data_IF_099223554518
#
_entry.id   IF_099223554518
#
_cell.length_a   1.000
_cell.length_b   1.000
_cell.length_c   1.000
_cell.angle_alpha   90.00
_cell.angle_beta   90.00
_cell.angle_gamma   90.00
#
_symmetry.space_group_name_H-M   'P 1'
#
loop_
_entity.id
_entity.type
_entity.pdbx_description
1 polymer ?
#
# COMPACT_ATOMS: atom_id res chain seq x y z
N UNK A 1 -44.37 49.75 1.45
CA UNK A 1 -43.17 49.42 0.89
C UNK A 1 -42.91 47.92 2.01
N UNK A 2 -43.42 47.31 2.00
CA UNK A 2 -43.51 45.96 3.02
C UNK A 2 -43.61 44.78 1.73
N UNK A 3 -43.20 44.33 0.63
CA UNK A 3 -42.61 43.45 -0.10
C UNK A 3 -41.25 42.73 -0.28
N UNK A 4 -40.51 43.69 0.46
CA UNK A 4 -39.23 43.05 0.79
C UNK A 4 -38.97 41.79 1.53
N UNK A 5 -39.45 41.91 2.54
CA UNK A 5 -39.45 41.08 3.86
C UNK A 5 -40.11 39.87 3.53
N UNK A 6 -40.89 39.80 2.63
CA UNK A 6 -41.59 38.00 2.50
C UNK A 6 -40.85 37.14 1.60
N UNK A 7 -40.03 38.34 0.42
CA UNK A 7 -38.65 37.32 -0.02
C UNK A 7 -37.93 36.48 0.78
N UNK A 8 -37.46 37.31 1.42
CA UNK A 8 -36.39 36.86 2.73
C UNK A 8 -36.76 35.73 3.19
N UNK A 9 -37.97 35.66 3.82
CA UNK A 9 -38.83 35.08 4.82
C UNK A 9 -38.74 33.36 3.79
N UNK A 10 -39.10 33.46 2.77
CA UNK A 10 -39.20 32.30 2.09
C UNK A 10 -38.31 31.39 1.49
N UNK A 11 -36.69 32.28 1.41
CA UNK A 11 -35.55 31.48 0.72
C UNK A 11 -34.91 30.64 2.06
N UNK A 12 -35.91 30.96 3.39
CA UNK A 12 -34.81 29.98 4.40
C UNK A 12 -35.75 29.11 4.94
N UNK A 13 -36.54 28.85 3.92
CA UNK A 13 -37.53 27.40 4.51
C UNK A 13 -37.03 26.88 3.12
N UNK A 14 -36.69 27.59 1.88
CA UNK A 14 -36.23 26.60 0.77
C UNK A 14 -34.96 25.73 1.04
N UNK A 15 -34.20 25.97 1.96
CA UNK A 15 -32.87 25.70 2.08
C UNK A 15 -32.38 24.91 2.97
N UNK A 16 -33.30 23.33 3.48
CA UNK A 16 -32.55 22.25 4.27
C UNK A 16 -33.02 21.26 3.38
N UNK A 17 -33.59 20.86 1.78
CA UNK A 17 -33.61 19.36 1.49
C UNK A 17 -32.02 19.16 0.33
N UNK A 18 -31.80 20.36 0.19
CA UNK A 18 -30.68 20.14 -1.36
C UNK A 18 -29.48 20.25 -0.70
N UNK A 19 -29.31 20.30 0.56
CA UNK A 19 -27.82 20.63 0.95
C UNK A 19 -27.54 19.67 1.70
N UNK A 20 -28.42 18.48 2.19
CA UNK A 20 -28.02 17.55 2.19
C UNK A 20 -27.35 16.19 1.25
N UNK A 21 -27.71 16.66 0.18
CA UNK A 21 -27.18 15.94 -1.12
C UNK A 21 -26.28 15.81 -1.77
N UNK A 22 -25.44 16.96 -1.20
CA UNK A 22 -24.16 16.98 -1.35
C UNK A 22 -22.56 17.35 -0.44
N UNK A 23 -22.88 15.60 0.51
CA UNK A 23 -21.80 15.70 1.09
C UNK A 23 -22.11 13.93 0.89
N UNK A 24 -22.03 13.69 -0.45
CA UNK A 24 -21.29 12.19 -0.32
C UNK A 24 -20.01 12.78 -0.89
N UNK A 25 -18.90 12.79 0.13
CA UNK A 25 -17.48 12.98 -0.27
C UNK A 25 -17.07 11.88 -1.22
N UNK A 26 -17.54 12.25 -2.03
CA UNK A 26 -16.72 11.68 -3.65
C UNK A 26 -15.45 12.34 -3.65
N UNK A 27 -14.45 12.88 -1.84
CA UNK A 27 -13.06 13.00 -2.28
C UNK A 27 -12.77 11.62 -3.22
N UNK A 28 -12.60 11.68 -4.73
CA UNK A 28 -11.46 10.29 -5.41
C UNK A 28 -10.73 9.85 -4.25
N UNK A 29 -11.12 9.09 -3.32
CA UNK A 29 -9.48 8.82 -2.83
C UNK A 29 -8.41 9.09 -3.50
N UNK A 30 -7.44 10.04 -3.47
CA UNK A 30 -6.40 10.04 -3.88
C UNK A 30 -5.41 9.09 -3.06
N UNK A 31 -5.67 7.84 -3.65
CA UNK A 31 -4.80 6.99 -2.68
C UNK A 31 -3.45 7.46 -2.81
N UNK A 32 -2.40 6.48 -2.09
CA UNK A 32 -1.24 6.78 -2.10
C UNK A 32 -0.78 6.06 -3.26
N UNK A 33 0.68 6.73 -3.87
CA UNK A 33 1.45 5.79 -5.16
C UNK A 33 1.49 4.20 -4.88
N UNK A 34 1.30 3.31 -5.90
CA UNK A 34 0.57 2.25 -6.20
C UNK A 34 -0.60 1.82 -5.75
N UNK A 35 -1.42 2.68 -4.99
CA UNK A 35 -2.64 1.85 -4.85
C UNK A 35 -3.77 2.25 -5.51
N UNK A 36 -4.36 1.57 -5.54
CA UNK A 36 -5.84 1.25 -6.27
C UNK A 36 -7.15 1.78 -5.46
N UNK A 37 -7.93 3.14 -6.03
CA UNK A 37 -9.11 2.66 -4.62
C UNK A 37 -10.48 1.96 -5.41
N UNK A 38 -10.75 0.94 -4.25
CA UNK A 38 -11.46 -0.56 -4.82
C UNK A 38 -12.80 0.29 -4.18
N UNK A 39 -13.91 0.03 -4.77
CA UNK A 39 -15.47 -0.14 -3.98
C UNK A 39 -16.07 -1.48 -3.16
N UNK A 40 -14.77 -2.70 -3.95
CA UNK A 40 -15.05 -4.09 -3.67
C UNK A 40 -13.47 -3.97 -2.74
N UNK A 41 -12.66 -3.41 -1.86
CA UNK A 41 -11.33 -3.82 -1.71
C UNK A 41 -11.31 -5.72 -1.00
N UNK A 42 -10.35 -6.13 -1.28
CA UNK A 42 -10.07 -7.76 -0.34
C UNK A 42 -9.07 -7.18 0.79
N UNK A 43 -8.09 -8.36 0.82
CA UNK A 43 -6.45 -8.23 1.75
C UNK A 43 -6.03 -8.04 0.90
N UNK A 44 -4.56 -8.03 1.42
CA UNK A 44 -3.57 -7.51 0.78
C UNK A 44 -2.51 -8.44 0.82
N UNK A 45 -1.21 -8.32 0.36
CA UNK A 45 -0.45 -9.22 0.96
C UNK A 45 0.83 -8.12 1.48
N UNK A 46 1.43 -8.31 2.22
CA UNK A 46 2.78 -8.06 2.54
C UNK A 46 4.02 -8.40 2.43
N UNK A 47 5.08 -7.62 2.89
CA UNK A 47 6.44 -7.79 2.51
C UNK A 47 6.80 -9.26 3.31
N UNK A 48 6.33 -9.44 4.75
CA UNK A 48 6.27 -10.47 5.54
C UNK A 48 5.24 -11.86 5.06
N UNK A 49 4.14 -11.33 4.67
CA UNK A 49 3.17 -12.57 4.11
C UNK A 49 2.52 -11.95 2.47
N UNK A 50 3.61 -12.32 1.75
CA UNK A 50 3.24 -12.09 0.39
C UNK A 50 1.94 -12.64 -0.02
N UNK A 51 1.51 -13.92 0.18
CA UNK A 51 0.80 -15.19 -0.75
C UNK A 51 -0.31 -14.97 0.46
N UNK A 52 -0.91 -14.75 0.85
CA UNK A 52 -1.94 -14.36 1.73
C UNK A 52 -3.42 -15.00 0.64
N UNK A 53 -4.03 -15.85 1.42
CA UNK A 53 -5.46 -16.61 1.28
C UNK A 53 -6.53 -15.23 1.60
N UNK A 54 -6.96 -14.59 0.55
CA UNK A 54 -8.07 -13.69 1.00
C UNK A 54 -9.53 -14.16 1.14
N UNK A 55 -10.21 -14.05 1.79
CA UNK A 55 -11.72 -14.65 1.21
C UNK A 55 -12.52 -13.88 0.39
N UNK A 56 -13.53 -14.63 -0.48
CA UNK A 56 -14.44 -14.66 -1.65
C UNK A 56 -15.17 -13.06 -0.93
N UNK A 57 -15.37 -12.53 -0.01
CA UNK A 57 -16.07 -11.29 0.15
C UNK A 57 -14.98 -9.98 0.18
N UNK A 58 -15.66 -8.84 0.17
CA UNK A 58 -14.83 -7.78 -0.08
C UNK A 58 -15.24 -7.08 1.71
N UNK A 59 -14.62 -5.87 1.78
CA UNK A 59 -14.47 -5.13 2.70
C UNK A 59 -15.00 -4.00 2.03
N UNK A 60 -15.48 -2.64 2.90
CA UNK A 60 -15.30 -1.69 2.49
C UNK A 60 -14.64 -0.86 1.14
N UNK A 61 -15.19 0.14 0.78
CA UNK A 61 -14.46 1.14 -0.06
C UNK A 61 -13.48 1.47 0.37
N UNK A 62 -11.93 1.03 -0.07
CA UNK A 62 -10.71 1.45 0.38
C UNK A 62 -9.84 1.77 -0.31
N UNK A 63 -8.93 2.12 -0.58
CA UNK A 63 -7.36 2.15 -0.99
C UNK A 63 -6.63 0.98 -1.54
N UNK A 64 -6.72 -0.09 -2.38
CA UNK A 64 -5.71 -1.49 -2.06
C UNK A 64 -5.11 -1.23 -2.77
N UNK A 65 -4.06 -2.21 -2.29
CA UNK A 65 -2.43 -2.41 -2.51
C UNK A 65 -2.29 -3.51 -3.69
N UNK A 66 -2.75 -3.84 -4.52
CA UNK A 66 -2.86 -5.12 -5.64
C UNK A 66 -1.32 -6.26 -5.43
N UNK A 67 -1.60 -7.02 -4.95
CA UNK A 67 -1.04 -8.16 -5.05
C UNK A 67 -1.23 -9.01 -6.39
N UNK A 68 -1.87 -8.84 -7.25
CA UNK A 68 -1.64 -9.44 -8.34
C UNK A 68 -1.15 -8.50 -9.35
N UNK A 69 -0.92 -7.23 -9.12
CA UNK A 69 -0.21 -6.30 -10.06
C UNK A 69 1.21 -6.35 -9.60
N UNK A 70 1.83 -7.15 -8.45
CA UNK A 70 3.08 -7.14 -7.85
C UNK A 70 3.14 -6.23 -6.91
N UNK A 71 2.48 -5.54 -6.25
CA UNK A 71 2.78 -4.96 -5.06
C UNK A 71 2.68 -5.52 -3.88
N UNK A 72 2.72 -4.60 -2.60
CA UNK A 72 2.64 -5.79 -1.50
C UNK A 72 3.04 -4.16 -0.73
N UNK A 73 2.32 -4.14 0.54
CA UNK A 73 2.67 -3.62 1.71
C UNK A 73 3.98 -3.82 2.74
N UNK A 74 4.41 -2.71 2.68
CA UNK A 74 5.36 -2.70 3.62
C UNK A 74 5.25 -2.63 5.15
N UNK A 75 6.48 -2.81 6.33
CA UNK A 75 5.78 -2.48 7.34
C UNK A 75 5.46 -0.66 7.80
N UNK A 76 6.25 -0.18 6.98
CA UNK A 76 5.57 1.58 6.92
C UNK A 76 4.69 1.82 6.04
N UNK A 77 3.32 1.07 5.79
CA UNK A 77 2.59 0.98 5.27
C UNK A 77 2.31 1.68 3.54
N UNK A 78 3.52 1.34 3.36
CA UNK A 78 3.74 1.55 1.46
C UNK A 78 3.57 0.47 1.27
N UNK A 79 3.07 1.03 -0.47
CA UNK A 79 2.67 -0.02 -1.09
C UNK A 79 3.57 0.30 -2.42
N UNK A 80 4.62 -0.77 -2.36
CA UNK A 80 5.56 -1.09 -2.88
C UNK A 80 6.00 -2.21 -3.83
N UNK A 81 6.71 -1.98 -5.01
CA UNK A 81 6.90 -3.27 -5.60
C UNK A 81 7.29 -4.58 -4.69
N UNK A 82 7.39 -5.75 -5.15
CA UNK A 82 7.12 -6.85 -4.29
C UNK A 82 9.06 -7.24 -4.09
N UNK A 83 9.44 -6.86 -5.47
CA UNK A 83 11.09 -6.71 -5.71
C UNK A 83 11.55 -5.83 -4.73
N UNK A 84 11.09 -4.59 -4.14
CA UNK A 84 11.24 -3.36 -3.09
C UNK A 84 11.08 -4.21 -1.96
N UNK A 85 10.21 -5.11 -1.51
CA UNK A 85 10.48 -5.43 -0.26
C UNK A 85 11.93 -5.59 0.47
N UNK A 86 12.52 -5.53 1.24
CA UNK A 86 13.19 -5.59 2.07
C UNK A 86 13.54 -7.11 2.66
N UNK A 87 14.37 -7.92 1.99
CA UNK A 87 14.42 -9.30 2.86
C UNK A 87 14.25 -9.06 4.30
N UNK A 88 13.75 -9.67 5.39
CA UNK A 88 14.15 -9.57 6.45
C UNK A 88 15.69 -10.34 6.86
N UNK A 89 16.35 -9.27 6.63
CA UNK A 89 17.81 -9.04 6.98
C UNK A 89 18.45 -9.67 8.35
N UNK A 90 17.67 -9.45 9.80
CA UNK A 90 18.45 -9.68 10.31
C UNK A 90 18.18 -12.09 10.62
N UNK A 91 17.59 -12.48 10.11
CA UNK A 91 16.82 -13.95 10.00
C UNK A 91 17.67 -14.75 9.07
N UNK A 92 18.15 -13.97 7.91
CA UNK A 92 18.85 -14.87 6.83
C UNK A 92 20.16 -14.54 7.06
N UNK A 93 20.82 -13.40 7.84
CA UNK A 93 22.25 -13.29 7.72
C UNK A 93 22.61 -14.08 9.34
N UNK A 94 21.24 -14.40 10.40
CA UNK A 94 21.54 -14.51 11.64
C UNK A 94 23.46 -15.81 12.13
N UNK A 95 22.75 -16.54 10.86
CA UNK A 95 23.97 -17.75 11.24
C UNK A 95 24.87 -17.73 10.24
N UNK A 96 25.65 -16.52 9.89
CA UNK A 96 26.63 -16.68 8.35
C UNK A 96 27.51 -15.83 8.70
N UNK A 97 28.72 -16.74 9.16
CA UNK A 97 29.87 -16.11 9.33
C UNK A 97 30.72 -15.93 7.80
N UNK A 98 30.30 -14.82 7.62
CA UNK A 98 31.33 -14.39 6.26
C UNK A 98 32.95 -14.07 6.99
N UNK A 99 33.79 -13.93 6.21
CA UNK A 99 35.56 -13.71 5.97
C UNK A 99 35.42 -12.18 6.62
N UNK A 100 36.56 -11.98 7.40
CA UNK A 100 37.00 -10.49 8.04
C UNK A 100 36.58 -9.48 7.02
N UNK A 101 37.00 -9.20 5.83
CA UNK A 101 36.99 -8.69 4.60
C UNK A 101 35.43 -8.74 4.27
N UNK A 102 34.30 -9.24 4.24
CA UNK A 102 33.25 -9.36 4.27
C UNK A 102 31.94 -9.11 5.07
N UNK A 103 30.95 -8.51 4.19
CA UNK A 103 29.75 -8.47 5.34
C UNK A 103 28.56 -9.48 4.28
N UNK A 104 27.97 -9.97 5.07
CA UNK A 104 26.69 -10.73 4.97
C UNK A 104 25.49 -9.61 4.47
N UNK A 105 24.70 -9.82 3.26
CA UNK A 105 24.04 -9.46 2.87
C UNK A 105 22.73 -10.38 2.00
N UNK A 106 21.48 -9.92 2.42
CA UNK A 106 20.51 -10.89 2.30
C UNK A 106 20.39 -10.59 0.53
N UNK A 107 20.44 -11.72 -0.26
CA UNK A 107 20.81 -11.34 -1.99
C UNK A 107 19.11 -12.14 -2.68
N UNK A 108 18.85 -11.97 -3.52
CA UNK A 108 17.34 -12.60 -4.49
C UNK A 108 18.43 -13.13 -5.62
N UNK A 109 18.61 -14.12 -5.14
CA UNK A 109 19.42 -14.92 -6.04
C UNK A 109 18.07 -15.50 -7.32
N UNK A 110 17.04 -16.55 -6.99
CA UNK A 110 16.73 -17.00 -8.31
C UNK A 110 15.07 -16.96 -7.97
N UNK A 111 14.26 -16.61 -8.47
CA UNK A 111 12.86 -16.36 -8.57
C UNK A 111 12.18 -17.13 -9.10
N UNK A 112 11.15 -17.89 -8.80
CA UNK A 112 10.25 -18.94 -9.47
C UNK A 112 9.22 -18.64 -8.86
N UNK A 113 8.09 -18.83 -10.51
CA UNK A 113 6.62 -18.33 -10.21
C UNK A 113 6.29 -17.27 -9.55
N UNK A 114 7.04 -16.36 -9.61
CA UNK A 114 6.94 -14.90 -8.34
C UNK A 114 7.44 -15.14 -6.73
N UNK A 115 7.50 -16.37 -6.57
CA UNK A 115 8.68 -16.51 -5.33
C UNK A 115 10.17 -16.15 -5.73
N UNK A 116 10.57 -15.42 -4.86
CA UNK A 116 12.06 -15.51 -4.72
C UNK A 116 12.77 -15.97 -3.36
N UNK A 117 13.47 -16.98 -3.77
CA UNK A 117 14.86 -17.23 -2.29
C UNK A 117 15.45 -16.28 -2.02
N UNK A 118 15.42 -15.66 -1.13
CA UNK A 118 16.53 -14.92 -0.52
C UNK A 118 17.10 -16.08 0.00
N UNK A 119 18.83 -15.62 -0.27
CA UNK A 119 20.60 -16.66 0.05
C UNK A 119 20.66 -15.62 1.04
N UNK A 120 21.80 -15.83 1.97
CA UNK A 120 22.54 -14.81 2.59
C UNK A 120 23.72 -14.84 1.96
N UNK A 121 24.71 -13.93 1.02
CA UNK A 121 25.77 -13.45 -0.01
C UNK A 121 26.64 -12.81 1.22
N UNK A 122 27.67 -12.85 0.95
CA UNK A 122 28.99 -12.45 1.62
C UNK A 122 29.25 -11.69 0.65
N UNK A 123 29.39 -9.97 0.57
CA UNK A 123 30.05 -9.51 -0.44
C UNK A 123 30.87 -8.82 0.32
N UNK A 124 31.99 -8.41 -0.31
CA UNK A 124 33.42 -7.52 0.32
C UNK A 124 32.95 -5.88 0.44
N UNK A 125 33.98 -5.85 1.64
CA UNK A 125 33.48 -4.49 2.03
C UNK A 125 34.18 -3.41 1.24
N UNK A 126 34.60 -3.57 0.46
CA UNK A 126 35.02 -2.88 -0.70
C UNK A 126 35.08 -2.97 -1.95
N UNK A 127 34.08 -2.83 -2.94
CA UNK A 127 33.08 -2.35 -4.23
C UNK A 127 32.24 -1.86 -4.69
N UNK A 128 32.40 -0.70 -3.71
CA UNK A 128 30.97 0.17 -4.31
C UNK A 128 32.50 1.48 -5.33
N UNK A 129 33.01 0.92 -6.24
CA UNK A 129 33.70 1.83 -6.77
C UNK A 129 33.58 1.15 -8.53
N UNK A 130 32.46 1.39 -9.37
CA UNK A 130 31.82 1.47 -10.84
C UNK A 130 30.78 1.55 -11.48
#
# INVERSE_FOLDING_TARGET
MHLWNVFFVLALVFQPIFTRHLYDRSVEATCGPNEIFRHCATCEGSCDEPDVLCPRFCYDHACHCDFYMGFLRDNDGNCIRREDCRPNAPEVCADVLCPLTQTCVPHVDLCRDSVCEIVPKCIDLIEEEH
#
